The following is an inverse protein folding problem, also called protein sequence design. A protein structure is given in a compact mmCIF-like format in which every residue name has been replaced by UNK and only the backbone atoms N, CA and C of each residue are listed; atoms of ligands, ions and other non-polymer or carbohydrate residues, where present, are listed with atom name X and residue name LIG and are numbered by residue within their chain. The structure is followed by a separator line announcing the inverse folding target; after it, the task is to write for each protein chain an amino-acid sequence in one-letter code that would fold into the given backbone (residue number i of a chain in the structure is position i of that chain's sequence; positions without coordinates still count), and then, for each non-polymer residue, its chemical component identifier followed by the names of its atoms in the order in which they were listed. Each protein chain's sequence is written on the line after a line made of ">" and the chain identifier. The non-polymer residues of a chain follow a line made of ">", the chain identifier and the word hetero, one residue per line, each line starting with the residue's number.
data_IF_101359867064
#
_entry.id   IF_101359867064
#
_cell.length_a   1.000
_cell.length_b   1.000
_cell.length_c   1.000
_cell.angle_alpha   90.00
_cell.angle_beta   90.00
_cell.angle_gamma   90.00
#
_symmetry.space_group_name_H-M   'P 1'
#
loop_
_entity.id
_entity.type
_entity.pdbx_description
1 polymer ?
#
# COMPACT_ATOMS: atom_id res chain seq x y z
N UNK A 1 -31.32 -8.93 22.51
CA UNK A 1 -30.21 -8.97 21.37
C UNK A 1 -29.00 -8.08 22.34
N UNK A 2 -29.50 -6.88 23.02
CA UNK A 2 -28.66 -6.11 23.49
C UNK A 2 -27.46 -6.79 24.61
N UNK A 3 -28.10 -7.52 25.46
CA UNK A 3 -27.76 -8.40 26.73
C UNK A 3 -26.09 -8.74 26.10
N UNK A 4 -26.86 -10.28 24.97
CA UNK A 4 -26.08 -10.83 24.39
C UNK A 4 -24.96 -10.34 23.97
N UNK A 5 -25.23 -9.17 23.03
CA UNK A 5 -23.66 -8.36 22.28
C UNK A 5 -22.85 -7.96 23.07
N UNK A 6 -23.86 -7.10 24.60
CA UNK A 6 -22.97 -6.73 25.70
C UNK A 6 -21.83 -8.33 26.23
N UNK A 7 -22.58 -9.18 26.10
CA UNK A 7 -21.20 -10.67 27.17
C UNK A 7 -20.76 -10.66 25.52
N UNK A 8 -20.35 -10.76 24.63
CA UNK A 8 -19.84 -11.00 23.56
C UNK A 8 -18.48 -10.44 23.71
N UNK A 9 -18.91 -8.79 23.56
CA UNK A 9 -17.91 -7.54 23.67
C UNK A 9 -17.11 -7.57 24.68
N UNK A 10 -16.92 -8.42 25.79
CA UNK A 10 -16.30 -8.28 27.29
C UNK A 10 -16.43 -9.75 27.63
N UNK A 11 -15.39 -10.67 27.31
CA UNK A 11 -15.75 -11.82 28.98
C UNK A 11 -15.90 -11.79 29.69
N UNK A 12 -15.37 -10.57 30.61
CA UNK A 12 -15.69 -10.66 32.19
C UNK A 12 -16.91 -10.14 33.07
N UNK A 13 -18.11 -9.58 31.50
CA UNK A 13 -18.78 -9.44 31.86
C UNK A 13 -19.95 -10.41 32.13
N UNK A 14 -20.79 -11.80 32.15
CA UNK A 14 -21.67 -11.98 32.78
C UNK A 14 -21.85 -11.82 33.87
N UNK A 15 -21.19 -12.12 35.01
CA UNK A 15 -21.74 -11.41 36.50
C UNK A 15 -21.87 -9.96 36.73
N UNK A 16 -21.39 -9.32 35.84
CA UNK A 16 -22.31 -7.57 35.67
C UNK A 16 -23.65 -7.29 35.08
N UNK A 17 -23.74 -8.26 33.95
CA UNK A 17 -25.09 -8.51 33.93
C UNK A 17 -25.53 -8.99 34.52
N UNK A 18 -25.56 -10.25 34.81
CA UNK A 18 -26.42 -10.35 36.05
C UNK A 18 -26.58 -9.92 37.22
N UNK A 19 -26.07 -9.24 37.60
CA UNK A 19 -26.13 -8.18 38.58
C UNK A 19 -26.82 -6.73 38.02
N UNK A 20 -27.25 -6.10 36.76
CA UNK A 20 -27.34 -5.58 35.91
C UNK A 20 -29.19 -5.70 35.95
N UNK A 21 -29.69 -7.06 35.49
CA UNK A 21 -30.70 -7.58 35.34
C UNK A 21 -31.17 -8.42 36.39
N UNK A 22 -30.56 -8.48 37.71
CA UNK A 22 -31.49 -9.20 38.66
C UNK A 22 -31.23 -10.86 38.64
N UNK A 23 -30.28 -11.25 37.64
CA UNK A 23 -30.40 -13.05 37.67
C UNK A 23 -28.71 -13.67 37.96
N UNK A 24 -28.63 -14.51 38.37
CA UNK A 24 -27.99 -15.37 38.39
C UNK A 24 -26.55 -15.37 37.68
N UNK A 25 -26.03 -15.49 37.76
CA UNK A 25 -24.55 -15.37 36.54
C UNK A 25 -24.78 -16.81 35.64
N UNK A 26 -24.94 -18.12 36.77
CA UNK A 26 -25.03 -19.19 36.14
C UNK A 26 -26.59 -19.28 35.00
N UNK A 27 -27.59 -18.19 35.46
CA UNK A 27 -28.41 -18.44 34.38
C UNK A 27 -27.78 -17.48 33.16
N UNK A 28 -27.26 -16.55 33.37
CA UNK A 28 -26.91 -15.83 32.58
C UNK A 28 -25.83 -16.91 31.39
N UNK A 29 -24.97 -17.53 31.44
CA UNK A 29 -24.33 -18.18 31.08
C UNK A 29 -25.24 -19.38 30.06
N UNK A 30 -26.00 -19.72 30.72
CA UNK A 30 -26.79 -20.86 29.92
C UNK A 30 -27.40 -20.00 28.63
N UNK A 31 -28.25 -19.20 29.28
CA UNK A 31 -29.03 -18.73 28.03
C UNK A 31 -27.83 -17.47 26.89
N UNK A 32 -26.88 -17.47 27.44
CA UNK A 32 -25.74 -16.65 26.43
C UNK A 32 -25.06 -18.47 25.25
N UNK A 33 -24.83 -19.48 26.12
CA UNK A 33 -24.63 -20.63 25.55
C UNK A 33 -25.93 -21.38 24.89
N UNK A 34 -27.19 -21.07 25.01
CA UNK A 34 -28.29 -21.26 24.16
C UNK A 34 -28.76 -20.54 22.83
N UNK A 35 -28.16 -19.13 23.03
CA UNK A 35 -28.43 -18.38 22.39
C UNK A 35 -27.02 -18.22 21.06
N UNK A 36 -26.01 -18.72 21.89
CA UNK A 36 -24.63 -18.95 20.89
C UNK A 36 -25.00 -19.56 19.99
N UNK A 37 -24.94 -20.71 20.35
CA UNK A 37 -25.62 -22.43 19.18
C UNK A 37 -26.94 -22.01 18.89
N UNK A 38 -27.74 -21.06 18.42
CA UNK A 38 -29.14 -20.59 17.62
C UNK A 38 -28.38 -19.74 16.98
N UNK A 39 -27.71 -18.72 17.45
CA UNK A 39 -26.83 -17.50 16.01
C UNK A 39 -25.99 -18.60 15.10
N UNK A 40 -24.78 -19.76 15.93
CA UNK A 40 -24.39 -20.18 14.94
C UNK A 40 -25.08 -21.35 13.87
N UNK A 41 -26.35 -21.96 14.51
CA UNK A 41 -27.23 -22.52 13.25
C UNK A 41 -27.24 -21.72 12.58
N UNK A 42 -27.35 -20.46 12.55
CA UNK A 42 -27.86 -19.59 11.01
C UNK A 42 -26.70 -19.25 10.68
N UNK A 43 -25.26 -19.43 10.80
CA UNK A 43 -24.27 -19.34 9.81
C UNK A 43 -24.17 -19.28 8.83
N UNK A 44 -24.54 -20.37 7.72
CA UNK A 44 -24.83 -20.82 6.67
C UNK A 44 -26.10 -19.90 6.03
N UNK A 45 -26.94 -19.13 6.93
CA UNK A 45 -27.74 -17.99 5.88
C UNK A 45 -26.88 -16.63 6.22
N UNK A 46 -26.18 -16.72 6.77
CA UNK A 46 -25.55 -14.74 7.04
C UNK A 46 -24.14 -14.80 6.49
N UNK A 47 -23.48 -15.91 6.51
CA UNK A 47 -22.19 -16.10 6.09
C UNK A 47 -22.37 -17.45 4.71
N UNK A 48 -22.21 -16.52 3.75
CA UNK A 48 -22.47 -17.72 2.25
C UNK A 48 -20.95 -16.57 1.67
N UNK A 49 -20.20 -17.97 1.20
CA UNK A 49 -18.98 -17.68 0.32
C UNK A 49 -19.58 -18.23 -0.88
N UNK A 50 -19.03 -17.32 -2.16
CA UNK A 50 -19.72 -17.52 -3.31
C UNK A 50 -18.81 -19.14 -3.85
N UNK A 51 -19.56 -19.87 -4.15
CA UNK A 51 -19.22 -21.76 -4.08
C UNK A 51 -18.99 -21.72 -5.48
N UNK A 52 -19.89 -21.03 -6.46
CA UNK A 52 -19.35 -21.04 -7.72
C UNK A 52 -18.55 -20.02 -8.82
N UNK A 53 -17.98 -19.99 -9.20
CA UNK A 53 -17.00 -19.19 -10.17
C UNK A 53 -17.65 -18.12 -10.50
N UNK A 54 -19.27 -17.95 -11.29
CA UNK A 54 -19.58 -17.10 -11.56
C UNK A 54 -20.24 -16.09 -10.22
N UNK A 55 -20.13 -16.44 -9.24
CA UNK A 55 -21.20 -15.76 -7.80
C UNK A 55 -19.50 -15.04 -7.49
N UNK A 56 -18.28 -15.65 -7.24
CA UNK A 56 -17.31 -15.72 -6.70
C UNK A 56 -16.32 -14.34 -8.08
N UNK A 57 -16.70 -14.26 -9.00
CA UNK A 57 -16.55 -13.51 -10.43
C UNK A 57 -17.68 -11.85 -10.00
N UNK A 58 -18.99 -12.31 -9.51
CA UNK A 58 -19.88 -10.93 -9.29
C UNK A 58 -19.36 -10.52 -8.02
N UNK A 59 -19.14 -11.36 -6.47
CA UNK A 59 -18.73 -10.80 -5.57
C UNK A 59 -17.45 -9.74 -5.80
N UNK A 60 -16.58 -10.53 -6.74
CA UNK A 60 -15.12 -9.58 -7.23
C UNK A 60 -15.65 -8.45 -7.45
N UNK A 61 -16.21 -8.73 -9.05
CA UNK A 61 -17.01 -7.31 -9.41
C UNK A 61 -17.66 -6.07 -8.53
N UNK A 62 -18.72 -6.68 -7.58
CA UNK A 62 -18.87 -5.77 -6.88
C UNK A 62 -17.94 -5.30 -6.15
N UNK A 63 -16.95 -5.76 -5.72
CA UNK A 63 -16.37 -5.54 -4.63
C UNK A 63 -15.34 -4.63 -5.05
N UNK A 64 -14.94 -4.90 -6.28
CA UNK A 64 -13.66 -3.88 -7.55
C UNK A 64 -14.82 -2.65 -8.02
N UNK A 65 -16.10 -3.13 -8.12
CA UNK A 65 -17.20 -1.66 -8.24
C UNK A 65 -17.45 -0.76 -7.70
N UNK A 66 -17.01 -0.79 -6.27
CA UNK A 66 -17.05 0.24 -5.53
C UNK A 66 -15.98 1.07 -5.83
N UNK A 67 -16.83 2.53 -6.40
CA UNK A 67 -16.27 3.47 -6.91
C UNK A 67 -14.71 3.96 -6.41
N UNK A 68 -14.99 4.02 -5.19
CA UNK A 68 -14.08 4.26 -4.16
C UNK A 68 -12.49 3.30 -4.44
N UNK A 69 -12.87 2.23 -4.33
CA UNK A 69 -11.83 0.98 -4.88
C UNK A 69 -11.10 1.10 -5.91
N UNK A 70 -11.59 1.48 -6.92
CA UNK A 70 -11.55 1.87 -8.54
C UNK A 70 -10.75 3.08 -8.66
N UNK A 71 -10.85 4.32 -7.89
CA UNK A 71 -10.76 5.29 -7.84
C UNK A 71 -8.97 5.59 -7.47
N UNK A 72 -8.83 4.98 -5.61
CA UNK A 72 -7.84 4.76 -4.95
C UNK A 72 -6.52 3.88 -5.41
N UNK A 73 -7.14 3.00 -6.47
CA UNK A 73 -6.07 1.69 -6.94
C UNK A 73 -5.78 2.58 -8.30
N UNK A 74 -6.60 3.40 -8.87
CA UNK A 74 -5.84 4.55 -10.11
C UNK A 74 -5.02 5.33 -9.04
N UNK A 75 -5.24 6.16 -8.39
CA UNK A 75 -4.84 6.92 -7.72
C UNK A 75 -3.17 6.45 -7.33
N UNK A 76 -3.25 5.78 -6.57
CA UNK A 76 -2.19 4.63 -5.97
C UNK A 76 -1.03 4.39 -7.09
N UNK A 77 -1.58 3.98 -8.39
CA UNK A 77 -0.63 3.64 -9.71
C UNK A 77 0.21 4.60 -9.68
N UNK A 78 -0.57 5.77 -9.73
CA UNK A 78 -0.41 7.30 -10.49
C UNK A 78 1.12 7.89 -9.21
N UNK A 79 0.75 7.30 -7.99
CA UNK A 79 1.89 8.01 -6.95
C UNK A 79 2.94 6.70 -7.25
N UNK A 80 2.97 5.65 -7.42
CA UNK A 80 3.97 4.47 -7.30
C UNK A 80 4.73 4.94 -8.94
N UNK A 81 4.30 5.16 -9.92
CA UNK A 81 5.32 5.42 -11.27
C UNK A 81 5.73 6.78 -10.65
N UNK A 82 4.72 7.60 -10.42
CA UNK A 82 6.09 9.04 -9.71
C UNK A 82 7.08 9.12 -9.46
N UNK A 83 6.99 8.35 -7.97
CA UNK A 83 8.14 7.62 -6.91
C UNK A 83 8.95 6.58 -8.14
N UNK A 84 8.48 5.76 -8.44
CA UNK A 84 9.81 5.10 -9.53
C UNK A 84 10.41 5.82 -10.45
N UNK A 85 9.85 6.40 -11.04
CA UNK A 85 10.55 7.53 -11.96
C UNK A 85 11.95 8.27 -11.50
N UNK A 86 10.98 8.76 -9.98
CA UNK A 86 12.30 9.70 -8.92
C UNK A 86 13.47 9.14 -8.65
N UNK A 87 12.95 8.05 -8.03
CA UNK A 87 14.56 6.94 -7.82
C UNK A 87 15.42 6.75 -8.65
N UNK A 88 14.24 6.20 -9.96
CA UNK A 88 15.37 5.72 -10.84
C UNK A 88 16.61 6.44 -11.83
N UNK A 89 15.61 8.22 -11.45
CA UNK A 89 16.64 9.31 -11.70
C UNK A 89 17.69 9.48 -10.64
N UNK A 90 17.20 9.34 -9.71
CA UNK A 90 18.16 10.31 -8.78
C UNK A 90 18.32 9.35 -8.09
N UNK A 91 19.42 8.34 -8.16
CA UNK A 91 19.63 6.54 -7.10
C UNK A 91 20.44 6.89 -5.81
N UNK A 92 20.80 7.83 -5.33
CA UNK A 92 20.55 8.54 -4.26
C UNK A 92 19.69 8.22 -3.20
N UNK A 93 18.33 7.54 -3.66
CA UNK A 93 17.08 8.24 -2.82
C UNK A 93 16.69 6.14 -3.04
N UNK A 94 17.54 5.76 -3.81
CA UNK A 94 16.92 4.31 -3.68
C UNK A 94 17.89 3.63 -2.31
N UNK A 95 19.39 4.29 -2.17
CA UNK A 95 20.14 3.66 -1.09
C UNK A 95 20.31 4.31 -0.21
N UNK A 96 21.21 3.76 0.77
CA UNK A 96 21.75 4.29 2.27
C UNK A 96 22.08 5.91 1.68
N UNK A 97 21.07 7.30 2.14
CA UNK A 97 21.80 8.72 1.87
C UNK A 97 22.82 8.64 2.67
N UNK A 98 23.82 9.56 2.05
CA UNK A 98 24.99 9.66 2.74
C UNK A 98 25.47 11.53 3.09
N UNK A 99 23.98 11.42 3.63
CA UNK A 99 24.01 13.56 4.32
C UNK A 99 23.13 13.42 5.82
N UNK A 100 23.65 14.34 6.17
CA UNK A 100 22.97 14.45 7.20
C UNK A 100 21.74 14.36 7.38
N UNK A 101 21.06 13.68 8.34
CA UNK A 101 19.58 13.76 8.84
C UNK A 101 18.80 15.17 7.86
N UNK A 102 19.25 16.05 8.92
CA UNK A 102 18.45 16.94 8.81
C UNK A 102 18.70 17.22 7.27
N UNK A 103 19.15 17.05 6.75
CA UNK A 103 18.97 17.81 5.01
C UNK A 103 18.35 16.86 4.41
N UNK A 104 17.82 16.10 4.67
CA UNK A 104 16.98 14.87 3.76
C UNK A 104 15.74 15.04 3.58
N UNK A 105 15.31 15.98 4.12
CA UNK A 105 14.07 16.81 3.59
C UNK A 105 14.53 17.64 2.19
N UNK A 106 15.03 18.21 2.69
CA UNK A 106 15.49 19.43 1.14
C UNK A 106 16.41 18.74 0.33
N UNK A 107 17.49 17.64 0.57
CA UNK A 107 17.61 16.67 -0.89
C UNK A 107 16.15 15.97 -1.49
N UNK A 108 15.18 16.03 -0.93
CA UNK A 108 14.11 15.21 -1.45
C UNK A 108 12.94 16.04 -2.51
N UNK A 109 12.88 17.02 -1.87
CA UNK A 109 12.14 18.70 -2.53
C UNK A 109 13.23 19.03 -3.50
N UNK A 110 14.40 19.12 -3.51
CA UNK A 110 14.90 19.33 -4.45
C UNK A 110 15.44 18.10 -5.98
N UNK A 111 15.35 16.84 -5.45
CA UNK A 111 14.46 15.81 -6.01
C UNK A 111 13.80 16.14 -7.12
N UNK A 112 12.89 16.82 -6.33
CA UNK A 112 11.15 16.55 -7.00
C UNK A 112 11.51 17.93 -7.72
N UNK A 113 11.82 19.04 -7.32
CA UNK A 113 11.90 20.06 -8.09
C UNK A 113 12.81 20.01 -9.30
N UNK A 114 14.22 19.41 -9.58
CA UNK A 114 14.74 18.83 -10.91
C UNK A 114 14.11 17.92 -11.76
N UNK A 115 13.45 16.96 -11.29
CA UNK A 115 12.25 15.84 -11.36
C UNK A 115 11.49 16.48 -12.56
N UNK A 116 11.10 18.06 -12.10
CA UNK A 116 10.03 18.27 -12.78
C UNK A 116 10.69 19.27 -13.82
N UNK A 117 11.78 20.14 -13.46
CA UNK A 117 12.25 20.70 -14.05
C UNK A 117 12.84 19.97 -15.62
N UNK A 118 13.10 18.77 -15.27
CA UNK A 118 13.41 18.13 -17.02
C UNK A 118 12.56 17.70 -17.43
N UNK A 119 11.27 16.75 -16.61
CA UNK A 119 10.23 17.19 -17.83
C UNK A 119 9.63 17.96 -18.24
N UNK A 120 9.70 19.37 -17.73
CA UNK A 120 9.54 20.31 -18.67
C UNK A 120 10.46 20.29 -20.33
N UNK A 121 12.02 20.31 -19.95
CA UNK A 121 12.76 20.58 -20.59
C UNK A 121 13.05 18.95 -21.78
N UNK A 122 12.21 18.01 -21.63
CA UNK A 122 11.96 16.88 -22.12
C UNK A 122 13.65 16.46 -21.80
N UNK A 123 14.07 16.16 -21.08
CA UNK A 123 15.47 15.76 -21.09
C UNK A 123 15.05 14.04 -21.39
N UNK A 124 16.52 13.99 -22.43
CA UNK A 124 16.24 13.16 -23.61
C UNK A 124 17.35 11.34 -22.85
N UNK A 125 17.59 12.24 -21.48
CA UNK A 125 17.47 10.76 -20.43
C UNK A 125 16.53 10.09 -19.71
N UNK A 126 15.26 10.93 -19.85
CA UNK A 126 14.43 10.68 -19.28
C UNK A 126 13.78 9.18 -19.22
N UNK A 127 13.62 8.47 -17.83
CA UNK A 127 13.03 7.19 -18.67
C UNK A 127 11.95 7.03 -18.78
N UNK A 128 11.91 5.61 -19.62
CA UNK A 128 10.18 5.79 -20.98
C UNK A 128 9.60 5.60 -19.66
N UNK A 129 8.28 6.27 -20.10
CA UNK A 129 6.91 5.79 -18.88
C UNK A 129 6.51 4.44 -19.54
N UNK A 130 6.56 3.68 -17.89
CA UNK A 130 6.31 2.46 -17.68
C UNK A 130 5.15 1.52 -18.32
N UNK A 131 4.74 1.21 -19.22
CA UNK A 131 3.68 0.89 -20.42
C UNK A 131 3.45 -0.81 -19.42
N UNK A 132 1.98 -0.93 -18.48
CA UNK A 132 1.22 -1.88 -17.85
C UNK A 132 1.34 -3.05 -18.02
N UNK A 133 1.60 -3.46 -19.39
CA UNK A 133 1.49 -4.76 -20.18
C UNK A 133 2.78 -5.56 -19.90
N UNK A 134 3.56 -5.57 -19.32
CA UNK A 134 4.65 -6.57 -19.33
C UNK A 134 5.33 -5.90 -17.98
N UNK A 135 5.27 -7.20 -17.16
CA UNK A 135 5.71 -7.20 -15.49
C UNK A 135 6.38 -8.61 -15.78
N UNK A 136 7.93 -8.62 -16.34
CA UNK A 136 8.46 -9.99 -16.38
C UNK A 136 9.37 -9.68 -15.02
N UNK A 137 9.28 -11.11 -13.89
CA UNK A 137 10.20 -10.72 -12.72
C UNK A 137 11.74 -10.55 -12.38
N UNK A 138 12.07 -10.88 -13.96
CA UNK A 138 13.49 -10.86 -14.00
C UNK A 138 14.54 -9.03 -14.56
N UNK A 139 13.65 -8.01 -14.06
CA UNK A 139 14.52 -6.55 -14.68
C UNK A 139 14.54 -6.28 -13.55
N UNK A 140 14.59 -6.45 -12.25
CA UNK A 140 15.01 -5.75 -11.40
C UNK A 140 17.22 -5.62 -11.28
N UNK A 141 17.75 -7.22 -11.33
CA UNK A 141 18.96 -7.11 -11.23
C UNK A 141 19.96 -6.34 -12.41
N UNK A 142 18.93 -6.21 -13.84
CA UNK A 142 19.38 -5.81 -15.05
C UNK A 142 19.77 -4.12 -14.58
N UNK A 143 18.59 -3.55 -13.89
CA UNK A 143 17.94 -2.31 -14.17
C UNK A 143 19.22 -1.56 -13.10
N UNK A 144 19.42 -2.00 -11.85
CA UNK A 144 21.12 -1.24 -10.79
C UNK A 144 22.31 -1.54 -11.15
N UNK A 145 22.34 -2.30 -11.92
CA UNK A 145 24.10 -2.06 -13.00
C UNK A 145 23.52 -1.05 -13.73
N UNK A 146 22.23 -0.91 -14.49
CA UNK A 146 22.08 -0.17 -15.94
C UNK A 146 22.22 2.02 -15.34
N UNK A 147 21.64 1.80 -14.10
CA UNK A 147 22.06 3.01 -13.03
C UNK A 147 22.71 3.44 -12.88
N UNK A 148 23.92 2.39 -12.48
CA UNK A 148 25.27 2.47 -11.77
C UNK A 148 25.88 2.95 -13.35
N UNK A 149 26.02 2.61 -14.18
CA UNK A 149 27.24 2.81 -15.23
C UNK A 149 26.54 4.24 -15.83
N UNK A 150 25.20 4.44 -16.04
CA UNK A 150 25.26 5.98 -16.39
C UNK A 150 25.15 7.21 -15.58
N UNK A 151 24.97 6.45 -13.59
CA UNK A 151 25.51 7.56 -13.12
C UNK A 151 27.35 7.98 -13.18
N UNK A 152 27.78 6.91 -13.33
CA UNK A 152 29.38 7.11 -13.61
C UNK A 152 29.97 8.24 -14.90
N UNK A 153 29.17 7.47 -16.12
CA UNK A 153 28.79 8.28 -17.24
C UNK A 153 28.56 9.55 -17.33
N UNK A 154 27.69 10.24 -16.50
CA UNK A 154 27.27 11.35 -16.39
C UNK A 154 28.46 12.19 -15.39
N UNK A 155 29.17 11.63 -14.82
CA UNK A 155 30.05 12.19 -13.67
C UNK A 155 31.30 12.49 -14.65
N UNK A 156 31.44 12.11 -15.39
CA UNK A 156 32.70 11.51 -16.48
C UNK A 156 32.62 12.88 -17.43
N UNK A 157 31.40 13.19 -18.12
CA UNK A 157 31.01 14.07 -18.60
C UNK A 157 31.02 15.65 -17.74
N UNK A 158 30.55 15.63 -17.02
CA UNK A 158 30.62 16.75 -15.65
C UNK A 158 31.95 17.34 -15.52
N UNK A 159 33.05 15.89 -15.15
CA UNK A 159 34.05 16.39 -14.98
C UNK A 159 35.06 16.66 -16.10
N UNK A 160 34.57 16.26 -17.29
CA UNK A 160 35.67 16.62 -18.64
C UNK A 160 34.66 18.22 -19.18
N UNK A 161 33.93 18.47 -18.89
CA UNK A 161 33.24 19.57 -18.81
C UNK A 161 34.29 20.86 -17.76
N UNK A 162 34.06 20.17 -16.91
CA UNK A 162 34.66 21.53 -15.77
C UNK A 162 36.17 21.51 -15.98
N UNK A 163 37.17 20.71 -16.50
CA UNK A 163 38.21 20.72 -16.84
C UNK A 163 38.61 21.47 -18.22
N UNK A 164 37.70 21.15 -18.95
CA UNK A 164 37.94 22.19 -20.59
C UNK A 164 37.46 23.45 -20.59
N UNK A 165 36.44 24.19 -19.17
CA UNK A 165 36.40 25.27 -19.16
C UNK A 165 37.44 25.89 -18.17
N UNK A 166 38.19 25.13 -17.92
CA UNK A 166 39.67 25.80 -16.86
C UNK A 166 40.45 25.74 -17.19
N UNK A 167 40.94 25.38 -18.69
CA UNK A 167 42.12 25.65 -19.14
C UNK A 167 41.98 26.43 -20.58
#
# INVERSE_FOLDING_TARGET
>A
MEVFLRCIGDPGFQVGVGKDIGIHQSTVSRTFADVLDKVVAKADTWIQFPSDPTDFQAAKDAWQKTSYNKCHKKERLIIERCFGQLKRRFPMLQGRVRIQLRKVPSLIVACCIMHNVAKCLQDPNDFPEYNELYVDNNDAVHEDDRIRQRGQERRRQIANIIHENHV
#
